data_IF_527830306037
#
_entry.id   IF_527830306037
#
_cell.length_a   1.000
_cell.length_b   1.000
_cell.length_c   1.000
_cell.angle_alpha   90.00
_cell.angle_beta   90.00
_cell.angle_gamma   90.00
#
_symmetry.space_group_name_H-M   'P 1'
#
loop_
_entity.id
_entity.type
_entity.pdbx_description
1 polymer ?
#
# COMPACT_ATOMS: atom_id res chain seq x y z
N UNK A 1 -20.37 -11.06 -17.86
CA UNK A 1 -20.63 -11.10 -16.42
C UNK A 1 -19.17 -11.42 -16.02
N UNK A 2 -18.19 -10.51 -15.80
CA UNK A 2 -16.98 -10.65 -15.37
C UNK A 2 -16.80 -11.54 -13.93
N UNK A 3 -17.35 -12.39 -13.77
CA UNK A 3 -16.66 -13.23 -12.64
C UNK A 3 -15.24 -12.85 -12.03
N UNK A 4 -15.34 -12.87 -10.94
CA UNK A 4 -13.94 -13.46 -10.04
C UNK A 4 -14.19 -14.99 -9.51
N UNK A 5 -13.01 -15.24 -9.42
CA UNK A 5 -12.85 -16.43 -8.74
C UNK A 5 -12.09 -16.43 -7.32
N UNK A 6 -13.19 -16.65 -6.30
CA UNK A 6 -13.18 -16.49 -4.82
C UNK A 6 -12.68 -17.51 -4.24
N UNK A 7 -11.28 -17.77 -3.52
CA UNK A 7 -10.74 -18.41 -3.15
C UNK A 7 -10.92 -18.49 -0.96
N UNK A 8 -11.42 -19.31 -0.66
CA UNK A 8 -11.89 -18.46 0.82
C UNK A 8 -11.10 -19.85 1.93
N UNK A 9 -10.49 -20.38 1.20
CA UNK A 9 -8.92 -21.61 2.38
C UNK A 9 -8.25 -21.55 1.28
N UNK A 10 -6.74 -21.89 2.37
CA UNK A 10 -6.01 -22.86 2.03
C UNK A 10 -5.63 -24.05 1.24
N UNK A 11 -6.46 -25.03 1.53
CA UNK A 11 -7.01 -26.37 0.50
C UNK A 11 -8.07 -26.22 -0.41
N UNK A 12 -8.58 -24.88 -1.12
CA UNK A 12 -9.15 -24.62 -1.81
C UNK A 12 -8.01 -23.64 -3.44
N UNK A 13 -6.83 -22.77 -2.63
CA UNK A 13 -6.02 -22.52 -3.08
C UNK A 13 -5.29 -23.94 -3.45
N UNK A 14 -4.86 -24.54 -3.11
CA UNK A 14 -3.81 -25.80 -2.95
C UNK A 14 -4.69 -26.62 -4.37
N UNK A 15 -5.81 -27.12 -4.57
CA UNK A 15 -6.78 -27.73 -5.34
C UNK A 15 -6.52 -26.41 -6.51
N UNK A 16 -6.78 -25.30 -6.18
CA UNK A 16 -6.77 -24.77 -7.60
C UNK A 16 -5.21 -24.56 -8.05
N UNK A 17 -4.16 -24.56 -7.80
CA UNK A 17 -2.47 -24.52 -8.19
C UNK A 17 -2.06 -25.99 -8.73
N UNK A 18 -3.14 -27.08 -7.85
CA UNK A 18 -2.51 -28.51 -8.10
C UNK A 18 -1.78 -29.12 -7.37
N UNK A 19 -1.35 -28.26 -6.49
CA UNK A 19 -0.22 -28.48 -5.08
C UNK A 19 -0.79 -29.93 -4.26
N UNK A 20 -0.12 -30.61 -3.81
CA UNK A 20 -0.40 -31.11 -2.41
C UNK A 20 -1.48 -30.63 -1.53
N UNK A 21 -1.63 -31.60 -0.99
CA UNK A 21 -2.90 -30.87 0.28
C UNK A 21 -2.42 -30.26 1.36
N UNK A 22 -2.57 -29.23 2.23
CA UNK A 22 -2.12 -28.34 2.68
C UNK A 22 -1.59 -29.18 4.29
N UNK A 23 -0.43 -29.10 4.57
CA UNK A 23 -0.10 -29.54 6.12
C UNK A 23 -0.81 -28.82 7.24
N UNK A 24 -0.67 -27.18 6.95
CA UNK A 24 -1.85 -26.39 7.69
C UNK A 24 -2.84 -25.56 6.94
N UNK A 25 -3.95 -25.77 8.14
CA UNK A 25 -5.44 -25.47 7.79
C UNK A 25 -5.62 -23.82 7.16
N UNK A 26 -4.81 -22.89 7.77
CA UNK A 26 -4.80 -21.39 8.17
C UNK A 26 -3.57 -20.83 6.93
N UNK A 27 -2.58 -21.35 7.01
CA UNK A 27 -1.15 -20.90 6.54
C UNK A 27 -0.74 -21.95 5.37
N UNK A 28 0.54 -21.17 4.44
CA UNK A 28 1.10 -22.12 3.44
C UNK A 28 2.14 -21.11 3.07
N UNK A 29 3.28 -22.02 2.34
CA UNK A 29 4.13 -21.58 1.65
C UNK A 29 4.14 -22.19 0.17
N UNK A 30 4.33 -21.94 -0.23
CA UNK A 30 4.60 -22.04 -1.99
C UNK A 30 5.88 -21.70 -2.52
N UNK A 31 6.82 -22.91 -3.12
CA UNK A 31 7.84 -22.47 -3.78
C UNK A 31 7.15 -22.55 -5.42
N UNK A 32 7.34 -21.06 -6.14
CA UNK A 32 6.86 -21.37 -7.44
C UNK A 32 7.48 -22.28 -8.57
N UNK A 33 8.66 -22.70 -7.86
CA UNK A 33 9.60 -23.76 -8.52
C UNK A 33 9.10 -24.89 -8.65
N UNK A 34 8.04 -25.21 -8.11
CA UNK A 34 7.08 -26.78 -7.92
C UNK A 34 6.34 -26.78 -8.43
N UNK A 35 5.72 -25.25 -9.17
CA UNK A 35 4.44 -25.79 -9.32
C UNK A 35 4.51 -26.05 -10.83
N UNK A 36 4.35 -27.36 -11.55
CA UNK A 36 4.63 -27.51 -12.67
C UNK A 36 3.29 -27.65 -13.80
N UNK A 37 2.13 -27.71 -12.68
CA UNK A 37 0.82 -28.15 -13.58
C UNK A 37 0.24 -26.69 -12.82
N UNK A 38 -0.25 -25.77 -12.73
CA UNK A 38 -0.96 -24.95 -12.46
C UNK A 38 -2.06 -24.83 -14.06
N UNK A 39 -3.08 -24.82 -13.69
CA UNK A 39 -4.37 -25.08 -15.25
C UNK A 39 -4.15 -23.26 -15.76
N UNK A 40 -4.21 -23.32 -16.56
CA UNK A 40 -4.78 -21.94 -17.41
C UNK A 40 -5.16 -21.12 -16.99
N UNK A 41 -5.42 -20.62 -15.85
CA UNK A 41 -5.96 -19.51 -15.58
C UNK A 41 -5.09 -18.06 -15.37
N UNK A 42 -4.23 -17.88 -16.85
CA UNK A 42 -3.86 -16.37 -17.31
C UNK A 42 -5.20 -15.39 -17.54
N UNK A 43 -4.74 -14.39 -16.56
CA UNK A 43 -5.97 -13.39 -17.30
C UNK A 43 -7.39 -13.69 -16.00
N UNK A 44 -7.34 -14.76 -15.52
CA UNK A 44 -8.40 -14.82 -14.61
C UNK A 44 -8.26 -13.83 -13.50
N UNK A 45 -9.45 -12.82 -12.88
CA UNK A 45 -9.86 -12.36 -11.83
C UNK A 45 -9.69 -13.27 -10.82
N UNK A 46 -8.72 -12.99 -9.46
CA UNK A 46 -9.01 -13.55 -8.10
C UNK A 46 -9.12 -12.74 -6.79
N UNK A 47 -9.84 -13.23 -6.14
CA UNK A 47 -9.72 -13.09 -5.01
C UNK A 47 -9.85 -13.61 -4.07
N UNK A 48 -8.95 -13.60 -3.03
CA UNK A 48 -8.47 -14.37 -1.90
C UNK A 48 -8.85 -13.64 -0.13
N UNK A 49 -9.24 -14.55 0.72
CA UNK A 49 -9.29 -14.28 2.11
C UNK A 49 -8.73 -13.91 2.97
N UNK A 50 -7.30 -14.71 2.71
CA UNK A 50 -5.84 -14.57 2.74
C UNK A 50 -5.08 -13.06 2.79
N UNK A 51 -4.42 -13.12 3.78
CA UNK A 51 -3.03 -12.12 3.37
C UNK A 51 -1.96 -12.86 1.89
N UNK A 52 -1.60 -12.28 1.41
CA UNK A 52 -0.19 -12.76 0.16
C UNK A 52 1.49 -12.04 0.51
N UNK A 53 2.01 -12.98 1.08
CA UNK A 53 3.49 -12.31 0.88
C UNK A 53 4.03 -12.64 -0.61
N UNK A 54 4.66 -12.49 -1.23
CA UNK A 54 5.06 -13.12 -2.68
C UNK A 54 6.54 -12.23 -2.57
N UNK A 55 7.55 -13.03 -2.88
CA UNK A 55 9.06 -12.80 -3.33
C UNK A 55 8.91 -13.44 -4.77
N UNK A 56 9.75 -12.91 -5.66
CA UNK A 56 9.96 -12.77 -6.94
C UNK A 56 11.24 -12.73 -7.54
N UNK A 57 12.00 -13.88 -7.79
CA UNK A 57 13.18 -13.52 -8.46
C UNK A 57 13.04 -13.32 -9.68
N UNK A 58 13.82 -12.29 -10.41
CA UNK A 58 13.98 -12.03 -11.81
C UNK A 58 14.02 -13.34 -12.98
N UNK A 59 13.08 -13.26 -13.54
CA UNK A 59 13.27 -14.01 -14.93
C UNK A 59 14.35 -13.62 -15.76
N UNK A 60 15.54 -14.61 -16.05
CA UNK A 60 16.56 -14.52 -16.93
C UNK A 60 16.69 -13.57 -17.99
N UNK A 61 15.17 -13.79 -18.81
CA UNK A 61 14.63 -12.97 -19.99
C UNK A 61 13.45 -11.79 -18.95
N UNK A 62 13.52 -11.34 -17.87
CA UNK A 62 13.13 -10.34 -17.60
C UNK A 62 13.01 -8.93 -18.68
N UNK A 63 12.46 -8.37 -19.42
CA UNK A 63 12.80 -6.99 -20.20
C UNK A 63 12.05 -6.32 -19.43
N UNK A 64 12.68 -5.08 -18.34
CA UNK A 64 12.55 -4.49 -17.26
C UNK A 64 11.02 -3.34 -17.70
N UNK A 65 10.03 -3.55 -16.55
CA UNK A 65 9.08 -2.35 -16.78
C UNK A 65 10.00 -1.19 -15.67
N UNK A 66 11.09 -0.07 -15.87
CA UNK A 66 11.46 0.37 -15.04
C UNK A 66 12.34 1.01 -15.76
N UNK A 67 12.41 2.65 -15.71
CA UNK A 67 13.71 3.50 -16.10
C UNK A 67 14.63 3.74 -14.86
N UNK A 68 15.63 2.70 -15.02
CA UNK A 68 17.25 3.70 -14.18
C UNK A 68 17.59 2.18 -13.16
N UNK A 69 19.05 2.80 -13.08
CA UNK A 69 19.80 1.78 -12.37
C UNK A 69 19.92 1.70 -11.12
N UNK A 70 19.82 0.84 -9.98
CA UNK A 70 19.53 1.08 -8.57
C UNK A 70 19.82 -0.43 -8.50
N UNK A 71 20.82 -1.31 -7.65
CA UNK A 71 21.07 -2.40 -7.90
C UNK A 71 20.55 -3.50 -6.90
N UNK A 72 19.01 -3.26 -6.60
CA UNK A 72 18.21 -3.68 -5.74
C UNK A 72 17.26 -5.21 -7.13
N UNK A 73 17.67 -5.83 -7.80
CA UNK A 73 17.50 -6.81 -8.67
C UNK A 73 17.21 -8.28 -8.08
N UNK A 74 17.70 -8.43 -7.22
CA UNK A 74 18.19 -9.90 -6.58
C UNK A 74 16.46 -10.67 -6.06
N UNK A 75 15.73 -9.97 -5.86
CA UNK A 75 14.21 -10.87 -5.75
C UNK A 75 13.73 -8.78 -5.30
N UNK A 76 12.11 -9.19 -5.93
CA UNK A 76 11.00 -8.29 -6.01
C UNK A 76 9.48 -8.63 -4.76
N UNK A 77 9.36 -7.94 -4.07
CA UNK A 77 8.64 -8.39 -3.08
C UNK A 77 7.26 -7.68 -2.88
N UNK A 78 5.87 -8.46 -2.89
CA UNK A 78 4.37 -7.90 -3.37
C UNK A 78 3.91 -8.64 -2.09
N UNK A 79 2.93 -7.74 -1.73
CA UNK A 79 2.22 -7.83 -0.26
C UNK A 79 0.67 -7.58 -0.62
N UNK A 80 -0.09 -8.56 -0.70
CA UNK A 80 -1.86 -8.07 -0.64
C UNK A 80 -2.71 -8.64 0.51
N UNK A 81 -3.47 -7.87 1.25
CA UNK A 81 -4.55 -7.78 2.00
C UNK A 81 -5.99 -8.53 1.09
N UNK A 82 -6.19 -9.39 2.19
CA UNK A 82 -7.73 -10.57 2.18
C UNK A 82 -8.81 -9.17 1.27
N UNK A 83 -9.17 -10.01 0.58
CA UNK A 83 -10.27 -9.33 -0.46
C UNK A 83 -9.88 -8.27 -1.60
N UNK A 84 -8.63 -8.27 -2.07
CA UNK A 84 -8.15 -7.56 -3.07
C UNK A 84 -8.12 -8.31 -4.47
N UNK A 85 -8.42 -7.94 -5.30
CA UNK A 85 -8.73 -8.14 -6.86
C UNK A 85 -7.69 -8.39 -7.40
N UNK A 86 -6.96 -9.20 -8.07
CA UNK A 86 -5.83 -9.74 -8.89
C UNK A 86 -5.83 -10.79 -10.09
N UNK A 87 -5.04 -10.29 -10.91
CA UNK A 87 -4.91 -11.09 -12.03
C UNK A 87 -3.33 -11.91 -12.02
N UNK A 88 -3.26 -12.93 -12.37
CA UNK A 88 -1.57 -13.75 -13.04
C UNK A 88 -1.92 -13.33 -14.83
N UNK A 89 -0.51 -12.73 -15.14
CA UNK A 89 -0.69 -12.54 -16.58
C UNK A 89 0.24 -13.93 -16.81
N UNK A 90 0.22 -14.19 -17.95
CA UNK A 90 0.76 -15.53 -18.75
C UNK A 90 2.41 -15.14 -18.34
N UNK A 91 3.29 -16.43 -18.00
CA UNK A 91 4.53 -16.40 -17.82
C UNK A 91 5.25 -16.11 -19.20
N UNK A 92 6.38 -15.24 -19.54
CA UNK A 92 7.12 -15.34 -20.07
C UNK A 92 7.68 -16.74 -20.07
N UNK A 93 8.30 -17.27 -20.86
CA UNK A 93 8.76 -18.73 -21.15
C UNK A 93 9.62 -19.55 -20.49
N UNK A 94 10.15 -18.38 -19.23
CA UNK A 94 10.70 -19.02 -17.89
C UNK A 94 10.39 -19.35 -16.59
N UNK A 95 10.20 -20.54 -16.01
CA UNK A 95 9.94 -21.00 -14.59
C UNK A 95 10.34 -19.52 -13.81
N UNK A 96 9.15 -19.31 -13.14
CA UNK A 96 9.04 -18.29 -11.91
C UNK A 96 9.79 -19.16 -10.91
N UNK A 97 11.27 -18.33 -10.38
CA UNK A 97 11.75 -18.64 -9.06
C UNK A 97 11.44 -17.72 -7.99
N UNK A 98 11.34 -18.46 -6.77
CA UNK A 98 10.84 -17.26 -5.63
C UNK A 98 9.84 -18.40 -4.79
N UNK A 99 9.03 -17.38 -3.84
CA UNK A 99 7.74 -18.19 -3.10
C UNK A 99 6.91 -17.28 -2.31
N UNK A 100 5.59 -17.71 -2.22
CA UNK A 100 4.53 -16.90 -1.61
C UNK A 100 4.28 -18.07 -0.25
N UNK A 101 4.07 -16.99 0.84
CA UNK A 101 3.50 -17.12 2.08
C UNK A 101 2.07 -16.51 1.88
N UNK A 102 1.00 -17.50 2.28
CA UNK A 102 -0.38 -17.22 2.53
C UNK A 102 -0.86 -17.59 4.04
N UNK A 103 -1.10 -16.69 4.39
CA UNK A 103 -1.77 -16.71 6.13
C UNK A 103 -3.24 -16.24 5.93
N UNK A 104 -4.16 -17.35 6.29
CA UNK A 104 -5.55 -16.45 7.41
C UNK A 104 -5.49 -15.36 8.15
N UNK A 105 -6.24 -14.16 7.99
CA UNK A 105 -6.58 -13.68 9.05
C UNK A 105 -6.82 -14.50 10.50
N UNK A 106 -7.52 -15.54 10.90
CA UNK A 106 -7.98 -16.32 11.89
C UNK A 106 -6.82 -16.90 12.38
N UNK A 107 -5.05 -16.67 11.70
CA UNK A 107 -4.44 -17.58 12.80
C UNK A 107 -3.64 -16.04 13.14
N UNK A 108 -4.00 -15.02 13.08
CA UNK A 108 -3.53 -14.02 14.36
C UNK A 108 -4.47 -13.47 15.03
N UNK A 109 -5.96 -13.63 14.81
CA UNK A 109 -6.91 -12.83 15.52
C UNK A 109 -6.58 -13.27 17.32
N UNK A 110 -6.63 -12.25 17.87
CA UNK A 110 -6.85 -12.36 19.68
C UNK A 110 -5.05 -11.67 19.91
N UNK A 111 -4.33 -11.65 18.65
CA UNK A 111 -2.90 -11.50 18.71
C UNK A 111 -2.49 -10.12 18.67
N UNK A 112 -1.33 -9.43 19.45
CA UNK A 112 -0.99 -8.25 18.76
C UNK A 112 -0.67 -7.40 17.41
N UNK A 113 -0.44 -8.94 16.82
CA UNK A 113 0.04 -9.33 15.04
C UNK A 113 -1.35 -8.44 14.71
N UNK A 114 -2.76 -9.25 15.20
CA UNK A 114 -3.90 -8.32 14.81
C UNK A 114 -4.10 -7.16 14.56
N UNK A 115 -4.00 -6.66 15.41
CA UNK A 115 -3.72 -5.53 15.88
C UNK A 115 -2.61 -4.29 15.25
N UNK A 116 -2.05 -4.49 15.02
CA UNK A 116 -0.40 -3.90 14.14
C UNK A 116 -1.06 -4.10 13.00
N UNK A 117 -1.28 -5.74 12.09
CA UNK A 117 -1.24 -5.46 10.82
C UNK A 117 -1.67 -4.41 9.99
N UNK A 118 -2.34 -3.97 10.36
CA UNK A 118 -3.25 -2.70 9.81
C UNK A 118 -1.95 -1.27 9.45
N UNK A 119 -0.95 -1.64 10.28
CA UNK A 119 -0.01 -0.40 10.12
C UNK A 119 1.05 -0.63 8.99
N UNK A 120 1.00 -1.80 8.89
CA UNK A 120 1.69 -2.23 7.30
C UNK A 120 0.90 -1.91 6.07
N UNK A 121 1.19 -0.60 5.62
CA UNK A 121 0.37 -0.13 4.57
C UNK A 121 0.87 -0.73 3.00
N UNK A 122 2.28 -1.16 3.04
CA UNK A 122 2.47 -1.95 2.21
C UNK A 122 1.65 -3.06 1.62
N UNK A 123 0.66 -3.40 2.15
CA UNK A 123 -0.22 -4.57 2.17
C UNK A 123 -1.59 -4.26 1.15
N UNK A 124 -1.49 -2.53 0.88
CA UNK A 124 -2.32 -1.83 -0.02
C UNK A 124 -1.14 -1.40 -0.96
N UNK A 125 -0.19 -1.41 -1.38
CA UNK A 125 0.46 -0.76 -2.70
C UNK A 125 -0.01 -1.74 -3.79
N UNK A 126 0.05 -1.03 -5.10
CA UNK A 126 0.47 -1.28 -6.16
C UNK A 126 1.43 -2.15 -6.66
N UNK A 127 1.15 -2.81 -7.54
CA UNK A 127 2.29 -4.10 -8.13
C UNK A 127 3.51 -3.14 -8.73
N UNK A 128 3.32 -2.04 -9.33
CA UNK A 128 4.57 -1.06 -9.72
C UNK A 128 5.37 -0.45 -8.30
N UNK A 129 4.44 -0.74 -6.88
CA UNK A 129 5.90 0.00 -6.09
C UNK A 129 6.00 -1.33 -5.53
N UNK A 130 6.27 -2.58 -5.80
CA UNK A 130 6.93 -3.72 -5.64
C UNK A 130 8.26 -3.17 -4.41
N UNK A 131 9.02 -3.65 -3.17
CA UNK A 131 9.96 -3.81 -2.93
C UNK A 131 10.99 -4.58 -3.09
N UNK A 132 11.61 -3.94 -3.61
CA UNK A 132 13.13 -4.40 -4.34
C UNK A 132 14.35 -4.79 -3.26
N UNK A 133 14.56 -6.12 -2.89
CA UNK A 133 15.93 -6.40 -2.05
C UNK A 133 16.94 -6.91 -2.46
N UNK A 134 18.18 -6.72 -1.77
CA UNK A 134 19.77 -7.01 -1.94
C UNK A 134 19.71 -8.89 -1.67
N UNK A 135 21.14 -9.04 -1.84
CA UNK A 135 21.08 -10.67 -1.76
C UNK A 135 20.95 -11.39 0.09
N UNK A 136 21.82 -9.86 0.32
CA UNK A 136 21.95 -10.02 2.35
C UNK A 136 20.28 -10.00 2.42
N UNK A 137 19.30 -8.81 2.16
CA UNK A 137 17.76 -8.99 2.39
C UNK A 137 16.78 -9.95 1.88
N UNK A 138 17.51 -10.84 0.61
CA UNK A 138 16.69 -12.05 0.71
C UNK A 138 16.82 -13.14 1.14
N UNK A 139 18.14 -12.99 1.59
CA UNK A 139 18.39 -14.31 2.83
C UNK A 139 18.02 -14.27 4.11
N UNK A 140 17.85 -13.04 4.27
CA UNK A 140 17.02 -13.10 5.69
C UNK A 140 15.84 -13.30 5.29
N UNK A 141 14.94 -12.95 5.13
CA UNK A 141 13.68 -12.92 4.72
C UNK A 141 13.40 -14.38 4.42
N UNK A 142 14.46 -15.34 3.17
CA UNK A 142 14.51 -16.62 3.07
C UNK A 142 14.21 -17.33 4.59
N UNK A 143 15.27 -17.24 5.21
CA UNK A 143 15.18 -17.65 6.42
C UNK A 143 14.35 -17.73 6.97
N UNK A 144 13.70 -16.65 7.44
CA UNK A 144 12.20 -16.57 8.31
C UNK A 144 11.56 -17.60 7.91
N UNK A 145 11.20 -17.25 6.20
CA UNK A 145 10.04 -18.31 5.81
C UNK A 145 10.72 -19.68 5.99
N UNK A 146 11.63 -19.93 6.12
CA UNK A 146 12.13 -21.37 6.32
C UNK A 146 11.76 -22.01 7.48
N UNK A 147 11.96 -21.07 8.36
CA UNK A 147 11.96 -21.35 10.18
C UNK A 147 10.10 -21.83 10.31
N UNK A 148 9.26 -20.78 9.53
CA UNK A 148 7.93 -20.59 9.25
C UNK A 148 7.39 -22.12 8.54
N UNK A 149 8.03 -22.52 7.48
CA UNK A 149 7.75 -23.78 6.85
C UNK A 149 8.02 -24.97 7.58
N UNK A 150 9.13 -25.16 8.65
CA UNK A 150 9.75 -26.12 9.36
C UNK A 150 8.35 -26.12 10.32
N UNK A 151 8.41 -24.64 11.10
CA UNK A 151 7.04 -25.02 12.47
C UNK A 151 5.79 -25.29 11.87
N UNK A 152 5.23 -25.09 10.56
CA UNK A 152 3.74 -25.75 10.49
C UNK A 152 4.20 -26.85 10.17
N UNK A 153 5.09 -27.56 9.47
CA UNK A 153 5.00 -29.21 8.88
C UNK A 153 5.49 -30.17 10.46
N UNK A 154 5.88 -29.35 11.19
CA UNK A 154 5.91 -30.14 12.96
C UNK A 154 4.64 -30.67 13.12
N UNK A 155 4.71 -31.39 14.38
CA UNK A 155 3.14 -31.91 15.80
C UNK A 155 2.68 -30.65 15.71
N UNK A 156 1.54 -29.98 15.59
CA UNK A 156 0.80 -28.95 16.29
C UNK A 156 0.87 -29.05 17.54
N UNK A 157 1.28 -27.69 18.77
CA UNK A 157 1.62 -27.77 20.36
C UNK A 157 1.18 -26.73 20.77
N UNK A 158 0.75 -26.35 21.96
CA UNK A 158 0.67 -25.06 22.57
C UNK A 158 1.16 -23.85 21.99
N UNK A 159 2.31 -24.07 21.42
CA UNK A 159 3.42 -23.14 21.15
C UNK A 159 3.69 -22.78 19.42
N UNK A 160 3.34 -23.79 18.70
CA UNK A 160 3.23 -23.54 17.44
C UNK A 160 2.97 -22.31 16.58
N UNK A 161 1.78 -21.94 16.83
CA UNK A 161 1.04 -20.29 16.67
C UNK A 161 1.90 -19.36 16.64
N UNK A 162 2.43 -19.41 18.03
CA UNK A 162 3.10 -18.36 18.51
C UNK A 162 4.69 -17.89 17.92
N UNK A 163 4.69 -19.16 17.70
CA UNK A 163 6.11 -19.27 16.77
C UNK A 163 6.43 -18.69 15.39
N UNK A 164 4.85 -19.49 14.99
CA UNK A 164 4.73 -19.29 13.58
C UNK A 164 4.09 -17.87 13.32
N UNK A 165 3.20 -16.99 14.14
CA UNK A 165 2.94 -15.69 13.75
C UNK A 165 4.27 -14.39 14.66
N UNK A 166 4.97 -14.96 15.55
CA UNK A 166 6.51 -14.47 15.97
C UNK A 166 7.39 -14.03 14.52
N UNK A 167 7.23 -15.29 13.99
CA UNK A 167 8.46 -15.80 12.50
C UNK A 167 7.49 -14.59 11.19
N UNK A 168 6.43 -14.55 10.95
CA UNK A 168 5.31 -13.55 10.41
C UNK A 168 5.72 -11.98 10.77
N UNK A 169 5.54 -12.14 12.39
CA UNK A 169 5.40 -10.52 12.10
C UNK A 169 7.13 -9.79 12.21
N UNK A 170 8.25 -10.80 12.33
CA UNK A 170 9.51 -10.50 11.84
C UNK A 170 9.34 -10.26 10.70
N UNK A 171 9.57 -10.93 9.01
CA UNK A 171 9.04 -11.05 8.11
C UNK A 171 8.43 -9.56 8.10
N UNK A 172 7.53 -8.83 8.16
CA UNK A 172 6.81 -7.97 7.95
C UNK A 172 7.86 -6.65 8.35
N UNK A 173 7.85 -6.94 9.56
CA UNK A 173 9.09 -5.56 10.47
C UNK A 173 10.42 -5.38 9.26
N UNK A 174 10.85 -6.61 8.79
CA UNK A 174 11.93 -6.76 7.97
C UNK A 174 11.39 -5.68 6.77
N UNK A 175 10.53 -6.17 6.17
CA UNK A 175 9.77 -5.41 4.82
C UNK A 175 9.63 -4.35 5.03
N UNK A 176 9.30 -3.52 6.22
CA UNK A 176 8.97 -2.34 6.73
C UNK A 176 10.05 -1.60 6.20
N UNK A 177 10.98 -2.35 7.22
CA UNK A 177 12.55 -1.65 7.13
C UNK A 177 12.95 -1.33 5.87
N UNK A 178 13.40 -2.12 4.90
CA UNK A 178 13.44 -2.38 3.57
C UNK A 178 12.78 -1.28 2.43
N UNK A 179 11.23 -1.20 2.95
CA UNK A 179 10.22 0.10 2.18
C UNK A 179 10.99 1.23 2.63
N UNK A 180 11.50 1.31 3.79
CA UNK A 180 11.73 2.54 4.31
C UNK A 180 13.12 2.61 4.11
N UNK A 181 14.31 2.08 3.62
CA UNK A 181 15.27 2.20 2.85
C UNK A 181 15.12 2.63 1.39
N UNK A 182 13.89 1.81 0.62
CA UNK A 182 14.00 2.21 -0.65
C UNK A 182 13.26 3.74 -0.74
N UNK A 183 12.54 4.10 0.05
CA UNK A 183 12.63 5.78 0.15
C UNK A 183 13.78 6.41 -0.14
N UNK A 184 14.89 5.98 1.00
CA UNK A 184 16.02 6.74 1.12
C UNK A 184 17.03 6.84 -0.07
N UNK A 185 17.04 5.85 -0.76
CA UNK A 185 17.28 5.34 -2.38
C UNK A 185 16.71 6.00 -3.09
N UNK A 186 15.75 5.70 -3.56
CA UNK A 186 15.08 6.49 -4.61
C UNK A 186 14.58 8.02 -4.27
N UNK A 187 15.56 9.12 -3.39
CA UNK A 187 15.52 10.06 -2.94
C UNK A 187 15.45 11.22 -4.07
N UNK A 188 15.79 11.21 -5.20
CA UNK A 188 15.93 11.81 -6.32
C UNK A 188 14.57 11.57 -7.42
N UNK A 189 13.83 10.53 -7.57
CA UNK A 189 12.82 10.18 -8.11
C UNK A 189 11.54 10.65 -7.00
N UNK A 190 11.64 10.06 -5.73
CA UNK A 190 10.53 10.72 -4.65
C UNK A 190 10.76 12.29 -4.31
N UNK A 191 11.78 13.42 -5.04
CA UNK A 191 11.43 14.14 -5.10
C UNK A 191 11.26 14.76 -6.33
N UNK A 192 10.83 14.66 -7.02
CA UNK A 192 10.02 14.55 -8.90
C UNK A 192 8.65 14.34 -8.41
N UNK A 193 8.84 13.35 -7.90
CA UNK A 193 7.35 12.99 -7.49
C UNK A 193 6.68 13.86 -6.46
N UNK A 194 6.79 14.33 -5.93
CA UNK A 194 6.65 15.55 -4.30
C UNK A 194 6.49 16.81 -5.20
N UNK A 195 7.82 17.27 -6.12
CA UNK A 195 7.11 18.19 -7.20
C UNK A 195 6.02 18.21 -7.59
N UNK A 196 5.71 17.00 -8.59
CA UNK A 196 4.68 17.12 -9.28
C UNK A 196 3.59 16.83 -8.45
N UNK A 197 3.55 16.73 -7.04
CA UNK A 197 2.08 16.67 -5.94
C UNK A 197 2.12 17.54 -5.76
N UNK A 198 3.01 19.03 -5.12
CA UNK A 198 3.01 20.08 -5.27
C UNK A 198 2.23 20.94 -6.31
N UNK A 199 2.92 20.77 -7.67
CA UNK A 199 2.20 20.98 -8.94
C UNK A 199 0.55 20.86 -8.71
N UNK A 200 0.68 19.59 -8.94
CA UNK A 200 -0.97 19.07 -8.56
C UNK A 200 -2.04 19.67 -7.90
N UNK A 201 -1.45 19.93 -6.82
CA UNK A 201 -2.22 20.02 -5.59
C UNK A 201 -2.56 21.45 -5.98
N UNK A 202 -1.50 22.32 -6.29
CA UNK A 202 -1.60 23.83 -6.69
C UNK A 202 -2.44 23.86 -8.16
N UNK A 203 -2.44 23.49 -9.33
CA UNK A 203 -3.33 23.68 -10.25
C UNK A 203 -4.61 23.28 -9.68
N UNK A 204 -4.79 22.08 -8.49
CA UNK A 204 -6.26 22.06 -8.28
C UNK A 204 -6.79 23.38 -7.40
N UNK A 205 -6.08 23.69 -6.45
CA UNK A 205 -6.32 24.98 -6.38
C UNK A 205 -6.65 26.39 -7.01
N UNK A 206 -6.06 26.21 -8.09
CA UNK A 206 -6.14 27.40 -8.97
C UNK A 206 -7.26 27.28 -10.79
N UNK A 207 -8.07 25.70 -10.48
CA UNK A 207 -8.56 25.56 -11.62
C UNK A 207 -10.33 25.53 -10.77
N UNK A 208 -11.10 25.91 -11.76
CA UNK A 208 -12.65 25.50 -10.97
C UNK A 208 -12.53 24.24 -11.20
N UNK A 209 -12.09 23.30 -10.86
CA UNK A 209 -12.10 22.43 -10.30
C UNK A 209 -12.46 21.85 -8.84
N UNK A 210 -12.58 22.60 -7.78
CA UNK A 210 -13.12 23.08 -6.79
C UNK A 210 -14.51 23.16 -6.83
N UNK A 211 -14.96 23.76 -8.05
CA UNK A 211 -16.51 23.69 -8.04
C UNK A 211 -17.56 22.49 -8.25
N UNK A 212 -16.36 21.68 -9.18
CA UNK A 212 -16.87 20.12 -9.51
C UNK A 212 -16.70 19.49 -9.20
N UNK A 213 -15.53 18.96 -8.36
CA UNK A 213 -14.98 17.93 -7.57
C UNK A 213 -15.18 18.04 -6.29
N UNK A 214 -15.38 19.21 -5.51
CA UNK A 214 -15.51 19.32 -4.39
C UNK A 214 -13.99 18.76 -3.87
N UNK A 215 -13.67 19.08 -1.95
CA UNK A 215 -12.29 19.12 -1.58
C UNK A 215 -11.45 17.98 -1.91
N UNK A 216 -10.17 18.13 -2.49
CA UNK A 216 -9.14 17.48 -2.65
C UNK A 216 -8.63 16.14 -1.80
N UNK A 217 -8.67 14.98 -2.29
CA UNK A 217 -8.48 13.63 -1.57
C UNK A 217 -7.28 13.23 -2.29
N UNK A 218 -6.34 12.42 -0.93
CA UNK A 218 -5.25 11.70 -1.47
C UNK A 218 -5.72 10.78 -2.75
N UNK A 219 -6.73 9.76 -2.56
CA UNK A 219 -7.30 9.16 -3.76
C UNK A 219 -6.80 10.15 -5.35
N UNK A 220 -7.48 11.49 -5.43
CA UNK A 220 -7.31 11.93 -6.42
C UNK A 220 -5.73 12.15 -7.32
N UNK A 221 -4.96 12.44 -6.23
CA UNK A 221 -3.47 13.04 -6.20
C UNK A 221 -3.26 11.59 -6.60
N UNK A 222 -3.19 10.72 -6.18
CA UNK A 222 -2.50 9.13 -5.84
C UNK A 222 -2.80 8.70 -7.43
N UNK A 223 -4.07 8.90 -7.70
CA UNK A 223 -4.71 8.49 -9.10
C UNK A 223 -3.76 8.92 -9.88
N UNK A 224 -3.70 10.44 -10.24
CA UNK A 224 -3.53 11.33 -10.75
C UNK A 224 -1.69 10.95 -10.83
N UNK A 225 -1.08 10.26 -9.92
CA UNK A 225 0.33 10.05 -10.02
C UNK A 225 0.62 8.62 -10.33
N UNK A 226 -0.33 7.73 -10.51
CA UNK A 226 -0.27 6.04 -10.59
C UNK A 226 0.42 5.88 -9.71
N UNK A 227 0.35 6.00 -8.12
CA UNK A 227 0.58 5.85 -6.71
C UNK A 227 -0.64 4.70 -6.43
N UNK A 228 -0.61 3.89 -5.26
CA UNK A 228 -1.56 3.98 -4.32
C UNK A 228 -1.97 4.73 -3.21
N UNK A 229 -2.85 5.79 -2.87
CA UNK A 229 -2.68 6.32 -1.71
C UNK A 229 -2.16 6.07 -0.75
N UNK A 230 -1.83 5.13 -0.27
CA UNK A 230 -1.33 4.80 1.41
C UNK A 230 0.47 4.93 1.02
N UNK A 231 1.05 4.11 -0.01
CA UNK A 231 2.49 4.92 -0.68
C UNK A 231 2.36 6.00 -0.98
N UNK A 232 1.43 6.98 -1.75
CA UNK A 232 1.66 8.27 -1.65
C UNK A 232 1.49 8.91 -0.24
N UNK A 233 1.16 8.28 0.69
CA UNK A 233 0.85 9.19 2.12
C UNK A 233 2.24 8.80 2.74
N UNK A 234 2.94 7.72 2.48
CA UNK A 234 3.95 6.93 3.59
C UNK A 234 5.34 7.27 2.76
N UNK A 235 4.75 8.06 1.35
CA UNK A 235 6.07 8.54 0.60
C UNK A 235 6.51 10.12 1.40
N UNK A 236 5.22 11.06 1.03
CA UNK A 236 4.83 12.11 1.67
C UNK A 236 5.43 12.22 3.14
N UNK A 237 4.70 11.36 3.87
CA UNK A 237 5.07 11.55 4.99
C UNK A 237 6.56 11.41 5.64
N UNK A 238 7.11 10.23 4.59
CA UNK A 238 8.83 10.29 4.76
C UNK A 238 9.41 11.16 4.68
N UNK A 239 9.32 11.99 3.80
CA UNK A 239 10.24 13.55 2.93
C UNK A 239 9.74 14.52 3.76
N UNK A 240 8.72 14.73 4.18
CA UNK A 240 8.45 16.11 4.93
C UNK A 240 7.98 15.92 6.14
N UNK A 241 7.94 14.57 6.87
CA UNK A 241 7.21 14.62 8.50
C UNK A 241 5.84 14.74 8.66
N UNK A 242 5.23 15.24 7.51
CA UNK A 242 3.94 15.43 7.77
C UNK A 242 3.04 14.36 7.30
N UNK A 243 1.95 14.00 7.60
CA UNK A 243 0.89 13.30 6.74
C UNK A 243 0.02 14.12 5.42
N UNK A 244 -0.21 13.33 4.45
CA UNK A 244 -0.59 13.89 2.73
C UNK A 244 -1.66 14.59 3.19
N UNK A 245 -2.80 14.50 4.33
CA UNK A 245 -4.29 14.94 4.30
C UNK A 245 -3.54 16.65 5.47
N UNK A 246 -2.38 16.23 6.13
CA UNK A 246 -1.98 17.78 6.83
C UNK A 246 -1.27 18.50 6.03
N UNK A 247 -1.19 18.22 4.59
CA UNK A 247 -0.42 19.29 3.57
C UNK A 247 -1.65 19.68 2.75
N UNK A 248 -2.64 18.92 2.60
CA UNK A 248 -3.90 19.29 1.73
C UNK A 248 -4.74 20.27 2.73
N UNK A 249 -4.60 19.98 3.84
CA UNK A 249 -5.64 20.93 4.93
C UNK A 249 -4.74 22.16 5.17
N UNK A 250 -3.13 22.07 5.01
CA UNK A 250 -2.36 23.32 5.48
C UNK A 250 -2.84 24.29 4.05
N UNK A 251 -2.67 23.86 2.68
CA UNK A 251 -2.77 24.68 1.31
C UNK A 251 -4.50 24.83 1.83
N UNK A 252 -5.47 24.35 2.11
CA UNK A 252 -6.60 24.52 2.10
C UNK A 252 -6.89 26.22 3.24
N UNK A 253 -6.27 26.03 3.83
CA UNK A 253 -6.25 27.04 4.89
C UNK A 253 -5.69 28.40 4.73
N UNK A 254 -4.19 28.04 3.84
CA UNK A 254 -3.72 29.15 3.33
C UNK A 254 -4.29 29.85 2.05
N UNK A 255 -4.87 29.22 1.66
CA UNK A 255 -6.02 29.86 0.41
C UNK A 255 -6.77 30.90 1.18
N UNK A 256 -7.51 29.94 1.90
CA UNK A 256 -8.55 30.53 3.08
C UNK A 256 -8.33 31.82 4.10
N UNK A 257 -7.10 31.64 4.14
CA UNK A 257 -6.55 33.07 4.63
C UNK A 257 -6.36 34.01 4.03
N UNK A 258 -5.40 34.01 2.96
CA UNK A 258 -5.40 34.89 1.41
C UNK A 258 -6.73 35.48 1.25
N UNK A 259 -8.01 34.20 0.67
CA UNK A 259 -8.98 34.99 0.27
C UNK A 259 -9.70 36.31 1.70
N UNK A 260 -9.79 35.54 2.87
CA UNK A 260 -10.60 36.40 3.59
C UNK A 260 -9.52 37.78 3.87
N UNK A 261 -8.49 37.93 3.78
CA UNK A 261 -8.11 39.16 3.50
C UNK A 261 -7.85 40.22 2.38
N UNK A 262 -7.91 39.44 1.63
CA UNK A 262 -7.54 40.33 0.36
C UNK A 262 -8.61 40.11 -0.93
N UNK A 263 -9.73 39.59 -0.40
CA UNK A 263 -11.53 39.55 -0.62
C UNK A 263 -12.29 39.41 -0.14
N UNK A 264 -13.41 41.07 -1.35
CA UNK A 264 -14.69 41.00 -0.44
C UNK A 264 -15.99 39.70 -0.42
N UNK A 265 -15.02 38.47 -0.55
CA UNK A 265 -16.29 37.31 -0.77
C UNK A 265 -16.57 37.07 1.00
N UNK A 266 -18.22 36.79 1.11
CA UNK A 266 -18.58 36.60 2.46
C UNK A 266 -17.57 34.98 2.50
N UNK A 267 -17.72 34.68 4.26
CA UNK A 267 -17.53 33.05 4.77
C UNK A 267 -17.61 32.62 3.94
N UNK A 268 -19.37 32.39 3.32
CA UNK A 268 -19.68 31.48 3.32
C UNK A 268 -19.42 31.34 1.68
N UNK A 269 -19.51 32.52 0.87
CA UNK A 269 -18.75 32.41 -0.58
C UNK A 269 -17.55 31.54 -0.78
N UNK A 270 -16.11 31.74 0.38
CA UNK A 270 -15.20 31.34 0.83
C UNK A 270 -15.61 29.82 0.85
N UNK A 271 -16.15 29.39 2.06
CA UNK A 271 -16.45 28.14 2.00
C UNK A 271 -16.76 27.29 1.33
N UNK A 272 -17.44 28.04 0.07
CA UNK A 272 -17.83 26.75 -0.85
C UNK A 272 -16.80 26.78 -2.24
N UNK A 273 -16.14 27.78 -2.43
CA UNK A 273 -15.46 27.63 -3.39
C UNK A 273 -14.16 27.45 -2.52
N UNK A 274 -13.94 26.91 -1.86
CA UNK A 274 -12.43 25.66 -1.11
C UNK A 274 -13.43 24.03 -1.23
N UNK A 275 -14.40 24.25 -1.41
CA UNK A 275 -14.84 22.77 -2.03
C UNK A 275 -15.80 22.38 -0.65
N UNK A 276 -16.49 23.29 0.29
CA UNK A 276 -17.08 22.75 1.28
C UNK A 276 -18.12 22.63 0.87
N UNK A 277 -19.19 21.27 1.37
CA UNK A 277 -20.25 21.03 0.90
C UNK A 277 -21.52 22.22 1.76
N UNK A 278 -21.10 22.34 3.11
CA UNK A 278 -21.31 23.16 4.08
C UNK A 278 -20.62 23.85 5.29
N UNK A 279 -21.03 25.14 4.96
CA UNK A 279 -20.05 26.57 5.63
C UNK A 279 -19.37 26.45 7.33
N UNK A 280 -20.44 25.57 7.69
CA UNK A 280 -20.03 25.07 9.68
C UNK A 280 -18.86 24.25 9.38
N UNK A 281 -18.99 23.31 8.41
CA UNK A 281 -17.38 22.99 8.75
C UNK A 281 -16.20 23.68 8.37
N UNK A 282 -16.12 24.33 6.92
CA UNK A 282 -15.22 25.28 7.29
C UNK A 282 -14.79 26.05 8.55
N UNK A 283 -16.00 26.96 9.19
CA UNK A 283 -15.84 27.41 10.32
C UNK A 283 -14.92 26.28 11.18
N UNK A 284 -15.41 25.22 11.64
CA UNK A 284 -14.93 24.41 12.52
C UNK A 284 -13.63 24.03 12.29
N UNK A 285 -13.15 23.85 10.97
CA UNK A 285 -12.05 23.77 10.59
C UNK A 285 -10.86 24.78 10.57
N UNK A 286 -11.47 26.04 9.95
CA UNK A 286 -10.85 27.04 10.54
C UNK A 286 -10.45 27.57 11.91
N UNK A 287 -11.41 28.13 12.50
CA UNK A 287 -11.19 27.42 14.34
C UNK A 287 -10.27 26.65 14.66
N UNK A 288 -10.59 25.22 14.72
CA UNK A 288 -9.83 24.11 14.85
C UNK A 288 -8.11 24.29 14.54
N UNK A 289 -8.07 24.90 13.67
CA UNK A 289 -6.24 25.12 12.73
C UNK A 289 -5.84 26.47 13.43
N UNK A 290 -6.54 27.19 13.40
CA UNK A 290 -6.32 28.65 13.65
C UNK A 290 -6.15 29.18 15.25
N UNK A 291 -7.41 28.94 16.13
CA UNK A 291 -7.78 29.34 17.11
C UNK A 291 -9.38 29.68 17.19
N UNK A 292 -9.22 30.79 15.52
CA UNK A 292 -9.77 31.82 16.00
C UNK A 292 -11.14 31.15 14.88
N UNK A 293 -12.27 32.11 14.88
CA UNK A 293 -13.50 31.99 13.25
C UNK A 293 -12.93 33.04 12.29
N UNK A 294 -13.05 32.40 11.05
CA UNK A 294 -13.01 33.21 10.04
C UNK A 294 -13.62 34.75 9.90
N UNK A 295 -14.56 35.13 10.25
CA UNK A 295 -14.92 36.26 10.55
C UNK A 295 -14.18 37.07 11.50
N UNK A 296 -13.75 36.45 12.63
CA UNK A 296 -13.02 37.15 13.65
C UNK A 296 -11.41 37.38 13.23
N UNK A 297 -10.64 36.47 12.23
CA UNK A 297 -9.47 36.69 11.52
C UNK A 297 -9.52 37.68 10.26
N UNK A 298 -10.76 37.69 9.66
CA UNK A 298 -10.88 38.83 8.67
C UNK A 298 -10.70 40.36 9.50
N UNK A 299 -11.29 40.59 10.51
CA UNK A 299 -11.11 41.64 11.31
C UNK A 299 -9.80 41.76 11.90
N UNK A 300 -8.94 41.20 11.88
CA UNK A 300 -7.53 41.39 12.67
C UNK A 300 -6.62 42.43 12.24
N UNK A 301 -7.34 43.07 10.98
CA UNK A 301 -6.63 44.25 10.09
C UNK A 301 -7.92 45.27 10.18
#
# INVERSE_FOLDING_TARGET
MDGFIHIKSISKLHKLIGAENPKHPLLTVIDYSKISNAPDHYNVKFVTDFYIISMKEPAADAIMYGRQYYDFEEGTLFFMSPGQVFSVGKPSATQYKGWALFFHPDLIIGTALAKRIKSFTFFSYAVNEALHVSEDEKEILNSILQNIEKEYKLNIDDFSNSVIITAIEQLLNYSQRYYSRQFITRRKENSDLITRFEQLLSEYFNSAALLSAGMPSVEYFAAKLNLSPNYLSDLLKKETGKPTKAYIQSEILEQAKYRLLNSNETVNEIAYSLGFEYPQYFNRFFKTKTGITPSSFRNLN
#
